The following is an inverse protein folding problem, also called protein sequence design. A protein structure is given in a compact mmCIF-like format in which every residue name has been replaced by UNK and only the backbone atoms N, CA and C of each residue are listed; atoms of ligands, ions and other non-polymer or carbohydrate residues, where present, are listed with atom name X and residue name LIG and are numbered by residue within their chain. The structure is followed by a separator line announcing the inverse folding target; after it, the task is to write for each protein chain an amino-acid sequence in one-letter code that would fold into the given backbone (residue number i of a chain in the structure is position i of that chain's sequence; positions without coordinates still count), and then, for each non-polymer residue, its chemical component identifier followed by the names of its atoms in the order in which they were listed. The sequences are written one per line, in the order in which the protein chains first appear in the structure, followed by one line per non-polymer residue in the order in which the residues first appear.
data_IF_057449199501
#
_entry.id   IF_057449199501
#
_cell.length_a   1.000
_cell.length_b   1.000
_cell.length_c   1.000
_cell.angle_alpha   90.00
_cell.angle_beta   90.00
_cell.angle_gamma   90.00
#
_symmetry.space_group_name_H-M   'P 1'
#
loop_
_entity.id
_entity.type
_entity.pdbx_description
1 polymer ?
#
# COMPACT_ATOMS: atom_id res chain seq x y z
N UNK A 1 -0.83 -23.50 -21.00
CA UNK A 1 -0.55 -23.30 -19.08
C UNK A 1 -0.26 -21.54 -19.40
N UNK A 2 -0.92 -20.83 -18.07
CA UNK A 2 -0.56 -19.77 -17.56
C UNK A 2 0.30 -19.28 -16.99
N UNK A 3 0.89 -18.49 -17.30
CA UNK A 3 1.94 -17.72 -17.09
C UNK A 3 1.99 -17.50 -16.06
N UNK A 4 3.25 -17.60 -14.81
CA UNK A 4 2.88 -17.27 -13.27
C UNK A 4 3.01 -15.78 -13.59
N UNK A 5 1.80 -15.46 -12.26
CA UNK A 5 1.64 -13.80 -12.26
C UNK A 5 2.95 -12.86 -12.14
N UNK A 6 3.09 -12.00 -12.80
CA UNK A 6 4.18 -11.55 -12.85
C UNK A 6 4.18 -10.38 -11.38
N UNK A 7 4.49 -10.48 -10.33
CA UNK A 7 4.73 -10.17 -8.93
C UNK A 7 5.77 -8.67 -9.21
N UNK A 8 5.07 -7.62 -8.71
CA UNK A 8 6.09 -6.93 -9.08
C UNK A 8 5.87 -5.87 -7.08
N UNK A 9 7.19 -5.35 -6.36
CA UNK A 9 6.80 -5.14 -5.26
C UNK A 9 7.20 -3.11 -5.45
N UNK A 10 5.93 -2.81 -4.65
CA UNK A 10 5.84 -1.52 -4.46
C UNK A 10 6.40 -0.85 -2.73
N UNK A 11 6.94 0.34 -2.47
CA UNK A 11 7.33 0.22 -1.16
C UNK A 11 6.76 1.57 -0.65
N UNK A 12 6.12 1.95 0.57
CA UNK A 12 5.53 3.37 0.25
C UNK A 12 6.01 3.79 1.99
N UNK A 13 6.19 4.87 1.99
CA UNK A 13 6.59 5.46 3.47
C UNK A 13 4.90 5.68 3.96
N UNK A 14 5.06 5.60 5.43
CA UNK A 14 3.57 6.04 6.28
C UNK A 14 3.80 7.29 7.11
N UNK A 15 3.41 8.52 5.89
CA UNK A 15 3.32 9.66 6.26
C UNK A 15 2.99 10.12 7.64
N UNK A 16 1.89 9.58 7.90
CA UNK A 16 0.90 9.88 9.39
C UNK A 16 1.31 9.16 10.08
N UNK A 17 1.71 10.09 11.30
CA UNK A 17 2.59 9.13 12.37
C UNK A 17 1.51 8.56 13.33
N UNK A 18 0.41 8.96 12.83
CA UNK A 18 -0.86 8.59 13.81
C UNK A 18 -1.13 7.18 13.83
N UNK A 19 -1.16 7.03 12.47
CA UNK A 19 -1.27 5.50 11.68
C UNK A 19 -0.48 4.57 12.37
N UNK A 20 0.52 4.75 12.84
CA UNK A 20 2.13 3.96 13.59
C UNK A 20 1.32 3.54 14.53
N UNK A 21 1.14 4.61 15.44
CA UNK A 21 0.63 4.51 16.86
C UNK A 21 -1.05 3.73 17.14
N UNK A 22 -1.83 3.21 15.93
CA UNK A 22 -3.15 3.00 16.22
C UNK A 22 -3.40 1.54 15.61
N UNK A 23 -3.23 0.94 15.80
CA UNK A 23 -3.38 -0.71 15.30
C UNK A 23 -4.58 -1.04 14.37
N UNK A 24 -5.80 -0.45 15.02
CA UNK A 24 -6.79 -0.13 14.53
C UNK A 24 -7.01 0.03 13.27
N UNK A 25 -6.36 1.39 13.34
CA UNK A 25 -6.12 1.93 11.92
C UNK A 25 -5.49 1.47 10.91
N UNK A 26 -4.09 0.95 11.41
CA UNK A 26 -3.22 0.31 10.53
C UNK A 26 -4.22 -1.26 10.06
N UNK A 27 -5.10 -2.03 10.67
CA UNK A 27 -6.19 -2.73 10.21
C UNK A 27 -6.81 -2.51 9.24
N UNK A 28 -7.65 -1.13 9.57
CA UNK A 28 -8.43 -0.92 8.50
C UNK A 28 -7.54 -0.30 7.06
N UNK A 29 -6.33 0.40 7.74
CA UNK A 29 -6.06 0.74 6.07
C UNK A 29 -5.24 -0.14 5.25
N UNK A 30 -4.63 -0.78 6.07
CA UNK A 30 -4.13 -2.40 5.23
C UNK A 30 -5.62 -3.26 4.37
N UNK A 31 -6.92 -3.16 5.19
CA UNK A 31 -8.26 -3.65 4.23
C UNK A 31 -8.54 -3.00 3.13
N UNK A 32 -8.32 -1.60 3.42
CA UNK A 32 -8.26 -0.68 2.43
C UNK A 32 -7.09 -0.93 0.76
N UNK A 33 -5.92 -1.49 1.33
CA UNK A 33 -4.64 -1.08 0.27
C UNK A 33 -5.08 -2.45 -0.11
N UNK A 34 -5.76 -3.61 0.51
CA UNK A 34 -6.11 -5.07 -0.24
C UNK A 34 -7.25 -4.86 -0.74
N UNK A 35 -8.32 -4.11 -1.22
CA UNK A 35 -9.22 -4.18 -1.94
C UNK A 35 -8.71 -2.89 -3.53
N UNK A 36 -7.61 -2.20 -3.17
CA UNK A 36 -6.94 -1.64 -4.50
C UNK A 36 -6.98 -3.22 -5.63
N UNK A 37 -7.40 -2.99 -6.65
CA UNK A 37 -7.49 -3.92 -7.84
C UNK A 37 -5.86 -4.15 -8.42
N UNK A 38 -5.22 -5.13 -8.62
CA UNK A 38 -4.29 -5.54 -8.76
C UNK A 38 -3.26 -5.94 -7.76
N UNK A 39 -3.80 -5.31 -6.66
CA UNK A 39 -2.79 -5.68 -4.80
C UNK A 39 -3.15 -7.01 -5.15
N UNK A 40 -2.01 -7.40 -4.66
CA UNK A 40 -2.32 -9.24 -3.80
C UNK A 40 -1.90 -9.39 -2.99
N UNK A 41 -0.88 -8.74 -2.15
CA UNK A 41 -0.59 -8.90 -0.74
C UNK A 41 -0.03 -7.48 -0.21
N UNK A 42 -0.59 -7.27 1.23
CA UNK A 42 -0.16 -5.94 1.88
C UNK A 42 0.51 -6.24 3.52
N UNK A 43 2.54 -5.84 3.38
CA UNK A 43 2.59 -6.31 4.50
C UNK A 43 2.88 -4.48 4.93
N UNK A 44 2.71 -4.41 6.56
CA UNK A 44 3.29 -3.18 7.45
C UNK A 44 4.91 -3.31 8.05
N UNK A 45 5.50 -2.68 7.59
CA UNK A 45 7.04 -2.75 8.61
C UNK A 45 6.65 -1.83 9.20
N UNK A 46 6.25 -1.69 10.44
CA UNK A 46 5.73 -0.71 11.32
C UNK A 46 7.49 0.01 12.03
N UNK A 47 8.18 -0.62 12.28
CA UNK A 47 9.80 -0.02 12.38
C UNK A 47 10.92 0.75 11.56
N UNK A 48 10.19 0.31 10.32
CA UNK A 48 10.30 1.12 9.30
C UNK A 48 9.57 2.75 8.81
N UNK A 49 8.25 2.64 9.69
CA UNK A 49 7.15 2.96 9.19
C UNK A 49 7.01 3.31 7.55
N UNK A 50 7.06 1.86 6.82
CA UNK A 50 6.83 1.29 5.68
C UNK A 50 5.53 0.71 5.13
N UNK A 51 5.04 0.82 3.67
CA UNK A 51 4.44 -0.72 3.50
C UNK A 51 4.89 -1.11 2.46
N UNK A 52 5.02 -2.21 1.97
CA UNK A 52 5.22 -3.09 0.98
C UNK A 52 3.88 -4.06 0.71
N UNK A 53 3.47 -3.41 -1.10
CA UNK A 53 2.76 -4.11 -1.54
C UNK A 53 3.43 -5.09 -2.26
N UNK A 54 2.37 -6.41 -2.73
CA UNK A 54 2.99 -6.96 -3.40
C UNK A 54 1.98 -6.63 -5.11
N UNK A 55 2.31 -6.18 -5.90
CA UNK A 55 0.95 -6.29 -7.00
C UNK A 55 1.47 -6.66 -8.18
N UNK A 56 0.29 -6.95 -8.78
CA UNK A 56 0.42 -7.82 -10.60
C UNK A 56 1.01 -6.96 -11.23
N UNK A 57 2.35 -6.95 -12.22
CA UNK A 57 2.92 -6.46 -13.10
C UNK A 57 1.99 -5.67 -14.10
N UNK A 58 1.29 -6.32 -14.18
CA UNK A 58 0.23 -6.28 -15.63
C UNK A 58 -0.78 -5.28 -15.58
N UNK A 59 -1.14 -4.67 -14.13
CA UNK A 59 -2.60 -4.40 -13.67
C UNK A 59 -2.20 -2.75 -13.46
N UNK A 60 -2.84 -1.49 -13.51
CA UNK A 60 -2.61 -0.16 -12.96
C UNK A 60 -2.91 -0.38 -11.84
N UNK A 61 -1.37 0.16 -11.07
CA UNK A 61 -2.05 0.23 -9.18
C UNK A 61 -2.08 1.79 -9.04
N UNK A 62 -2.95 2.71 -8.84
CA UNK A 62 -3.83 3.97 -8.47
C UNK A 62 -2.77 4.37 -7.25
N UNK A 63 -1.27 4.60 -7.65
CA UNK A 63 -0.47 5.26 -6.42
C UNK A 63 -0.68 6.24 -5.59
N UNK A 64 -1.44 7.26 -6.06
CA UNK A 64 -2.03 8.33 -5.46
C UNK A 64 -2.94 8.22 -4.54
N UNK A 65 -3.93 6.72 -4.88
CA UNK A 65 -4.83 6.57 -3.96
C UNK A 65 -4.03 6.11 -2.55
N UNK A 66 -3.12 5.10 -2.69
CA UNK A 66 -2.37 4.60 -1.85
C UNK A 66 -1.55 5.49 -0.73
N UNK A 67 -0.80 6.60 -1.91
CA UNK A 67 -0.54 7.49 -0.75
C UNK A 67 -1.03 8.16 -0.12
N UNK A 68 -2.45 8.55 -0.57
CA UNK A 68 -3.49 9.65 0.37
C UNK A 68 -3.63 8.79 1.83
N UNK A 69 -4.11 7.14 1.22
CA UNK A 69 -4.27 6.64 2.52
C UNK A 69 -3.34 6.56 3.43
N UNK A 70 -1.71 6.57 3.14
CA UNK A 70 -1.19 6.08 3.94
C UNK A 70 -0.56 7.95 4.92
N UNK A 71 -1.17 8.49 4.60
CA UNK A 71 -1.25 10.59 4.82
C UNK A 71 -0.58 11.15 3.95
N UNK A 72 -0.15 10.85 3.06
CA UNK A 72 1.07 11.68 2.10
C UNK A 72 0.01 12.59 1.52
N UNK A 73 0.26 13.85 1.25
CA UNK A 73 -0.33 14.48 0.40
C UNK A 73 0.40 14.02 -1.12
N UNK A 74 -0.82 13.73 -2.18
CA UNK A 74 -0.37 13.64 -3.37
C UNK A 74 -0.55 15.27 -3.99
N UNK A 75 0.50 16.24 -4.51
CA UNK A 75 0.58 17.52 -4.48
C UNK A 75 -0.06 18.22 -5.19
N UNK A 76 -1.03 19.35 -4.59
CA UNK A 76 -1.08 20.14 -5.29
C UNK A 76 0.58 20.76 -5.32
N UNK A 77 1.25 20.62 -6.02
CA UNK A 77 2.48 21.68 -7.04
C UNK A 77 1.69 22.42 -8.06
#
# INVERSE_FOLDING_TARGET
MQAPPAIKTLMFMIQNKSLLKSPKQLVIVQQQLKKIKGVRDVMILLEEGKVMLKVNKHETIHEASIIRLLGGKHGVS
#
